data_IF_155347017588
#
_entry.id   IF_155347017588
#
_cell.length_a   1.000
_cell.length_b   1.000
_cell.length_c   1.000
_cell.angle_alpha   90.00
_cell.angle_beta   90.00
_cell.angle_gamma   90.00
#
_symmetry.space_group_name_H-M   'P 1'
#
loop_
_entity.id
_entity.type
_entity.pdbx_description
1 polymer ?
#
# COMPACT_ATOMS: atom_id res chain seq x y z
N UNK A 1 3.48 -17.83 4.85
CA UNK A 1 4.56 -17.89 4.49
C UNK A 1 4.82 -17.55 3.01
N UNK A 2 5.02 -16.37 2.67
CA UNK A 2 5.50 -15.90 1.43
C UNK A 2 5.81 -17.21 0.62
N UNK A 3 5.60 -17.53 -0.61
CA UNK A 3 6.41 -18.26 -1.54
C UNK A 3 7.63 -17.27 -2.19
N UNK A 4 8.57 -17.30 -1.86
CA UNK A 4 9.52 -16.91 -2.92
C UNK A 4 9.64 -16.71 -4.00
N UNK A 5 8.98 -15.83 -4.99
CA UNK A 5 9.04 -15.35 -6.49
C UNK A 5 10.71 -15.66 -6.92
N UNK A 6 11.66 -16.52 -6.09
CA UNK A 6 13.02 -16.84 -6.67
C UNK A 6 12.55 -17.12 -8.63
N UNK A 7 12.00 -17.39 -9.40
CA UNK A 7 11.80 -18.52 -10.27
C UNK A 7 10.99 -17.09 -11.79
N UNK A 8 10.65 -15.89 -11.38
CA UNK A 8 10.42 -15.02 -12.13
C UNK A 8 11.81 -14.35 -12.67
N UNK A 9 11.86 -14.37 -13.72
CA UNK A 9 13.24 -13.46 -14.33
C UNK A 9 12.79 -12.28 -14.93
N UNK A 10 13.44 -10.83 -15.22
CA UNK A 10 12.92 -9.92 -15.79
C UNK A 10 13.31 -10.47 -17.16
N UNK A 11 13.36 -11.06 -17.65
CA UNK A 11 13.60 -11.37 -19.64
C UNK A 11 12.17 -12.15 -18.95
N UNK A 12 11.72 -13.14 -18.12
CA UNK A 12 10.76 -13.67 -18.49
C UNK A 12 9.32 -12.72 -18.20
N UNK A 13 9.39 -11.89 -17.25
CA UNK A 13 8.44 -10.59 -17.19
C UNK A 13 8.03 -9.88 -18.03
N UNK A 14 9.37 -9.62 -18.99
CA UNK A 14 9.03 -9.05 -20.26
C UNK A 14 8.84 -9.56 -21.50
N UNK A 15 9.16 -10.78 -21.26
CA UNK A 15 8.20 -11.56 -22.28
C UNK A 15 6.75 -11.50 -22.52
N UNK A 16 5.97 -11.88 -21.00
CA UNK A 16 4.86 -12.38 -21.14
C UNK A 16 3.97 -10.95 -20.96
N UNK A 17 4.89 -9.65 -20.06
CA UNK A 17 3.92 -8.34 -20.35
C UNK A 17 4.15 -7.34 -20.88
N UNK A 18 3.64 -6.28 -20.98
CA UNK A 18 4.00 -5.08 -20.75
C UNK A 18 3.72 -4.39 -19.85
N UNK A 19 4.27 -3.25 -19.33
CA UNK A 19 3.89 -2.24 -18.22
C UNK A 19 4.62 -0.94 -18.37
N UNK A 20 2.94 0.17 -18.65
CA UNK A 20 3.32 1.08 -18.81
C UNK A 20 3.49 2.06 -17.19
N UNK A 21 4.57 2.60 -16.87
CA UNK A 21 4.92 3.09 -15.40
C UNK A 21 4.44 4.22 -15.44
N UNK A 22 3.87 5.39 -16.06
CA UNK A 22 2.89 6.02 -15.91
C UNK A 22 1.45 6.06 -15.61
N UNK A 23 0.87 5.27 -16.21
CA UNK A 23 -0.50 4.68 -15.49
C UNK A 23 -0.54 3.54 -14.47
N UNK A 24 0.86 2.91 -14.44
CA UNK A 24 1.19 1.55 -13.47
C UNK A 24 0.20 0.40 -14.16
N UNK A 25 -0.35 0.05 -15.43
CA UNK A 25 -1.13 -0.72 -16.19
C UNK A 25 -0.08 -1.67 -16.57
N UNK A 26 -0.56 -3.61 -16.53
CA UNK A 26 0.37 -4.33 -17.44
C UNK A 26 -0.69 -4.86 -17.93
N UNK A 27 -0.03 -5.27 -19.48
CA UNK A 27 -0.65 -5.86 -20.66
C UNK A 27 0.04 -7.03 -21.15
N UNK A 28 -0.53 -8.27 -21.26
CA UNK A 28 -0.51 -9.51 -21.51
C UNK A 28 0.37 -9.31 -23.21
N UNK A 29 1.39 -9.30 -23.24
CA UNK A 29 2.20 -9.73 -24.29
C UNK A 29 2.21 -10.60 -25.54
N UNK A 30 1.43 -11.95 -24.89
CA UNK A 30 1.49 -13.33 -25.14
C UNK A 30 0.23 -13.55 -24.67
N UNK A 31 -0.60 -14.42 -25.41
CA UNK A 31 -1.97 -15.55 -24.84
C UNK A 31 -1.27 -16.46 -23.50
N UNK A 32 -2.18 -16.48 -22.54
CA UNK A 32 -1.39 -17.39 -21.41
C UNK A 32 -2.33 -18.03 -20.72
N UNK A 33 -3.94 -17.47 -21.65
CA UNK A 33 -5.02 -18.73 -20.99
C UNK A 33 -6.26 -18.28 -22.06
N UNK A 34 -7.23 -19.18 -21.97
CA UNK A 34 -8.54 -18.50 -22.64
C UNK A 34 -9.13 -17.40 -22.34
N UNK A 35 -8.49 -16.65 -21.24
CA UNK A 35 -9.23 -15.90 -20.95
C UNK A 35 -8.11 -14.78 -20.76
N UNK A 36 -6.90 -14.80 -21.19
CA UNK A 36 -5.95 -13.98 -21.25
C UNK A 36 -5.20 -13.92 -22.72
N UNK A 37 -6.03 -12.52 -23.68
CA UNK A 37 -4.91 -12.49 -24.72
C UNK A 37 -3.92 -11.49 -24.38
N UNK A 38 -3.55 -11.43 -26.02
CA UNK A 38 -2.20 -10.48 -26.15
C UNK A 38 -3.00 -9.54 -25.98
N UNK A 39 -2.62 -8.26 -25.30
CA UNK A 39 -3.19 -6.90 -25.87
C UNK A 39 -4.32 -6.63 -24.74
N UNK A 40 -5.05 -7.99 -23.93
CA UNK A 40 -5.68 -7.83 -22.78
C UNK A 40 -5.07 -7.19 -21.65
N UNK A 41 -5.53 -6.16 -20.66
CA UNK A 41 -5.15 -5.65 -19.15
C UNK A 41 -4.76 -7.07 -18.23
N UNK A 42 -3.59 -6.89 -17.81
CA UNK A 42 -3.48 -8.05 -16.99
C UNK A 42 -3.74 -7.82 -15.37
N UNK A 43 -3.73 -8.67 -15.18
CA UNK A 43 -4.59 -8.43 -13.18
C UNK A 43 -6.02 -8.86 -13.54
N UNK A 44 -5.95 -8.91 -11.92
CA UNK A 44 -8.05 -8.91 -10.90
C UNK A 44 -7.34 -8.62 -9.87
N UNK A 45 -8.55 -7.99 -8.81
CA UNK A 45 -8.67 -7.96 -7.84
C UNK A 45 -8.43 -8.96 -6.98
N UNK A 46 -7.68 -9.18 -5.94
CA UNK A 46 -7.73 -10.05 -4.77
C UNK A 46 -8.43 -10.10 -3.75
N UNK A 47 -9.92 -9.33 -4.01
CA UNK A 47 -10.61 -9.41 -2.89
C UNK A 47 -10.47 -8.26 -1.62
N UNK A 48 -8.72 -7.66 -1.96
CA UNK A 48 -8.26 -6.99 -0.51
C UNK A 48 -8.44 -5.82 -0.96
N UNK A 49 -8.78 -5.52 -2.41
CA UNK A 49 -8.49 -4.20 -2.89
C UNK A 49 -6.80 -4.12 -3.39
N UNK A 50 -6.40 -5.18 -3.96
CA UNK A 50 -5.43 -5.36 -4.97
C UNK A 50 -5.73 -5.70 -5.73
N UNK A 51 -4.47 -5.50 -6.87
CA UNK A 51 -4.36 -6.09 -8.17
C UNK A 51 -3.52 -6.78 -8.10
N UNK A 52 -3.65 -8.23 -8.70
CA UNK A 52 -2.88 -9.49 -8.49
C UNK A 52 -2.20 -10.09 -9.87
N UNK A 53 -1.71 -10.29 -10.67
CA UNK A 53 -1.37 -10.82 -12.16
C UNK A 53 -1.13 -12.50 -11.59
N UNK A 54 -1.11 -13.32 -12.24
CA UNK A 54 -0.86 -14.94 -12.15
C UNK A 54 0.00 -15.10 -13.51
N UNK A 55 1.51 -15.39 -13.14
CA UNK A 55 2.31 -15.23 -14.05
C UNK A 55 2.91 -17.11 -14.14
N UNK A 56 2.90 -17.81 -14.77
CA UNK A 56 3.33 -19.02 -14.95
C UNK A 56 2.92 -20.14 -13.60
N UNK A 57 1.57 -19.92 -13.36
CA UNK A 57 1.10 -20.03 -12.30
C UNK A 57 1.33 -19.46 -10.63
N UNK A 58 2.02 -18.73 -10.81
CA UNK A 58 2.64 -17.88 -9.45
C UNK A 58 1.85 -16.69 -9.52
N UNK A 59 1.30 -16.14 -8.46
CA UNK A 59 0.46 -15.14 -7.97
C UNK A 59 1.02 -14.03 -7.39
N UNK A 60 1.18 -12.59 -8.49
CA UNK A 60 2.22 -11.75 -7.51
C UNK A 60 1.21 -10.36 -7.71
N UNK A 61 1.37 -9.65 -6.43
CA UNK A 61 0.91 -8.25 -6.69
C UNK A 61 1.83 -7.54 -7.85
N UNK A 62 0.82 -6.66 -8.45
CA UNK A 62 1.28 -6.17 -9.79
C UNK A 62 1.77 -4.82 -9.29
N UNK A 63 2.07 -3.84 -8.36
CA UNK A 63 2.87 -3.05 -6.99
C UNK A 63 4.41 -4.02 -6.94
N UNK A 64 4.56 -4.91 -6.91
CA UNK A 64 5.67 -5.50 -6.49
C UNK A 64 6.44 -5.76 -8.11
N UNK A 65 5.45 -6.12 -9.05
CA UNK A 65 5.79 -6.34 -10.74
C UNK A 65 6.14 -4.89 -11.30
N UNK A 66 5.39 -4.13 -11.07
CA UNK A 66 5.98 -2.88 -11.49
C UNK A 66 7.39 -2.49 -11.08
N UNK A 67 7.81 -2.71 -9.67
CA UNK A 67 9.19 -2.44 -8.86
C UNK A 67 9.93 -3.04 -9.58
N UNK A 68 9.54 -4.61 -9.79
CA UNK A 68 10.66 -5.68 -10.23
C UNK A 68 10.91 -4.95 -11.98
N UNK A 69 9.96 -4.59 -12.71
CA UNK A 69 10.03 -4.06 -14.16
C UNK A 69 11.11 -3.03 -14.09
N UNK A 70 11.30 -2.06 -13.02
CA UNK A 70 11.89 -0.81 -13.48
C UNK A 70 13.00 -1.13 -12.66
N UNK A 71 12.82 -1.90 -11.83
CA UNK A 71 14.51 -1.60 -10.82
C UNK A 71 15.34 -3.09 -11.43
N UNK A 72 15.04 -4.02 -11.72
CA UNK A 72 15.55 -5.42 -11.91
C UNK A 72 15.80 -5.85 -10.76
N UNK A 73 15.44 -5.60 -10.17
CA UNK A 73 15.32 -6.36 -8.18
C UNK A 73 14.62 -6.46 -7.40
N UNK A 74 13.77 -7.30 -6.83
CA UNK A 74 12.62 -7.34 -5.74
C UNK A 74 12.78 -6.16 -5.27
N UNK A 75 11.30 -5.87 -4.78
CA UNK A 75 11.87 -4.73 -3.33
C UNK A 75 12.44 -5.37 -1.91
N UNK A 76 13.20 -4.81 -1.30
CA UNK A 76 13.43 -5.56 0.02
C UNK A 76 13.04 -5.30 1.18
N UNK A 77 11.98 -4.39 0.94
CA UNK A 77 10.46 -3.77 2.12
C UNK A 77 9.38 -4.40 1.33
N UNK A 78 8.59 -3.62 2.16
CA UNK A 78 7.17 -3.44 1.89
C UNK A 78 7.25 -2.18 1.04
N UNK A 79 6.08 -2.75 -0.92
CA UNK A 79 5.70 -1.46 -1.67
C UNK A 79 4.54 -0.60 -0.85
N UNK A 80 4.70 0.92 -0.49
CA UNK A 80 3.72 1.74 0.04
C UNK A 80 3.16 2.54 -1.28
N UNK A 81 2.00 2.86 -1.11
CA UNK A 81 1.13 3.46 -2.21
C UNK A 81 1.48 4.89 -1.64
N UNK A 82 2.07 5.69 -2.67
CA UNK A 82 2.19 7.53 -1.82
C UNK A 82 1.06 8.08 -1.40
N UNK A 83 0.01 7.98 -2.54
CA UNK A 83 -1.42 8.32 -2.62
C UNK A 83 -2.52 7.37 -1.98
N UNK A 84 -1.95 6.49 -1.20
CA UNK A 84 -2.53 5.23 -0.36
C UNK A 84 -4.31 4.23 -1.51
N UNK A 85 -3.98 4.61 -2.91
CA UNK A 85 -4.77 4.02 -3.56
C UNK A 85 -4.04 2.88 -4.31
N UNK A 86 -4.32 1.86 -3.37
CA UNK A 86 -3.72 0.30 -3.67
C UNK A 86 -3.75 0.00 -5.18
N UNK A 87 -4.49 0.49 -5.52
CA UNK A 87 -4.61 -0.68 -7.48
C UNK A 87 -3.92 0.88 -8.23
N UNK A 88 -3.50 1.81 -8.14
CA UNK A 88 -2.69 3.38 -8.69
C UNK A 88 -1.18 2.41 -8.78
N UNK A 89 -1.12 1.83 -9.53
CA UNK A 89 0.75 1.26 -9.36
C UNK A 89 1.78 1.66 -10.37
N UNK A 90 1.38 3.22 -10.79
CA UNK A 90 2.15 3.63 -11.96
C UNK A 90 3.71 4.40 -10.78
N UNK A 91 4.72 3.84 -11.55
CA UNK A 91 6.19 3.69 -10.81
C UNK A 91 6.47 5.01 -9.88
N UNK A 92 5.77 6.20 -10.09
CA UNK A 92 6.01 7.36 -9.42
C UNK A 92 5.30 7.21 -8.08
N UNK A 93 4.29 6.37 -7.73
CA UNK A 93 3.38 6.05 -7.03
C UNK A 93 3.47 4.86 -5.23
N UNK A 94 4.74 4.91 -6.15
CA UNK A 94 5.32 3.67 -5.38
C UNK A 94 6.74 3.61 -4.51
N UNK A 95 6.82 3.35 -3.81
CA UNK A 95 8.46 3.34 -2.36
C UNK A 95 8.71 1.90 -1.75
N UNK A 96 9.50 1.79 -1.87
CA UNK A 96 10.19 0.63 -0.77
C UNK A 96 10.38 1.10 0.19
N UNK A 97 9.60 0.71 1.13
CA UNK A 97 9.86 0.79 2.49
C UNK A 97 10.04 0.03 3.30
N UNK A 98 10.28 0.38 4.70
CA UNK A 98 10.50 -1.29 5.58
C UNK A 98 9.03 -0.49 6.36
N UNK A 99 8.46 -1.72 7.14
CA UNK A 99 7.26 -1.97 7.94
C UNK A 99 6.95 -0.55 8.24
N UNK A 100 7.46 0.13 9.17
CA UNK A 100 7.44 0.95 10.48
C UNK A 100 6.57 2.47 9.05
N UNK A 101 7.56 2.71 8.26
CA UNK A 101 7.27 3.99 7.75
C UNK A 101 5.57 3.35 6.49
N UNK A 102 5.77 2.26 6.53
CA UNK A 102 3.99 1.81 5.80
C UNK A 102 3.23 2.23 6.54
N UNK A 103 3.45 1.66 7.54
CA UNK A 103 2.87 2.14 8.98
C UNK A 103 1.97 3.78 9.12
N UNK A 104 2.88 4.33 8.67
CA UNK A 104 3.36 6.09 9.03
C UNK A 104 1.69 6.50 7.52
N UNK A 105 1.89 5.67 6.65
CA UNK A 105 1.04 6.32 5.57
C UNK A 105 -0.35 5.78 5.89
N UNK A 106 -0.63 4.95 6.80
CA UNK A 106 -2.18 5.17 6.89
C UNK A 106 -2.76 6.35 6.77
N UNK A 107 -3.71 5.92 5.90
CA UNK A 107 -4.89 7.23 5.76
C UNK A 107 -6.16 7.15 6.68
N UNK A 108 -6.54 6.18 6.57
CA UNK A 108 -7.92 5.29 7.34
C UNK A 108 -7.37 4.47 8.46
N UNK A 109 -8.83 4.47 9.42
CA UNK A 109 -8.87 3.57 10.81
C UNK A 109 -8.87 2.27 10.56
N UNK A 110 -8.67 0.93 10.99
CA UNK A 110 -8.47 0.00 10.13
C UNK A 110 -9.95 -0.38 10.84
N UNK A 111 -10.67 -1.62 10.09
CA UNK A 111 -12.55 -1.90 10.35
C UNK A 111 -12.45 -2.08 11.80
N UNK A 112 -12.14 -3.02 12.67
CA UNK A 112 -11.80 -2.82 13.51
C UNK A 112 -11.85 -2.02 14.52
N UNK A 113 -11.71 -0.57 14.40
CA UNK A 113 -11.78 0.45 15.36
C UNK A 113 -13.20 0.83 15.14
N UNK A 114 -14.19 0.23 16.01
CA UNK A 114 -15.38 0.34 16.02
C UNK A 114 -15.38 1.63 16.68
N UNK A 115 -14.67 1.97 17.65
CA UNK A 115 -15.46 3.09 18.35
C UNK A 115 -15.34 4.39 17.98
N UNK A 116 -14.38 5.07 17.36
CA UNK A 116 -14.29 6.57 16.58
C UNK A 116 -14.19 6.80 15.28
N UNK A 117 -14.00 5.24 14.68
CA UNK A 117 -13.73 5.66 13.23
C UNK A 117 -12.66 6.31 12.65
N UNK A 118 -11.46 6.50 13.60
CA UNK A 118 -10.62 8.02 13.39
C UNK A 118 -9.36 7.32 13.64
N UNK A 119 -8.21 7.57 12.86
CA UNK A 119 -6.77 7.31 13.56
C UNK A 119 -6.56 8.01 14.70
N UNK A 120 -5.59 7.40 15.63
CA UNK A 120 -5.03 8.41 16.65
C UNK A 120 -6.37 8.47 18.16
N UNK A 121 -7.51 8.21 17.73
CA UNK A 121 -8.58 8.62 18.70
C UNK A 121 -8.97 7.58 19.55
N UNK A 122 -8.86 8.49 20.89
CA UNK A 122 -9.35 6.80 21.59
C UNK A 122 -10.64 7.63 22.63
N UNK A 123 -11.33 6.99 23.14
CA UNK A 123 -12.57 7.12 24.08
C UNK A 123 -11.63 7.28 25.60
N UNK A 124 -11.84 8.15 26.42
CA UNK A 124 -11.14 8.84 27.47
C UNK A 124 -12.14 9.58 28.99
N UNK A 125 -12.54 8.70 29.10
CA UNK A 125 -13.63 9.35 30.44
C UNK A 125 -14.96 10.49 29.93
N UNK A 126 -15.52 9.47 28.80
CA UNK A 126 -16.55 10.29 28.10
C UNK A 126 -16.00 11.68 27.33
N UNK A 127 -14.94 11.67 27.29
CA UNK A 127 -14.59 12.73 26.17
C UNK A 127 -13.40 11.73 25.15
N UNK A 128 -12.49 12.19 24.34
CA UNK A 128 -11.92 11.60 23.02
C UNK A 128 -10.50 12.11 23.04
N UNK A 129 -9.63 11.15 23.18
CA UNK A 129 -8.47 11.28 24.00
C UNK A 129 -7.65 11.33 22.31
N UNK A 130 -6.71 11.99 21.71
CA UNK A 130 -5.80 11.93 20.94
C UNK A 130 -4.37 11.43 21.07
N UNK A 131 -3.69 10.47 20.07
CA UNK A 131 -2.29 9.78 20.94
C UNK A 131 -1.67 9.95 19.10
N UNK A 132 -0.51 9.40 18.93
CA UNK A 132 0.78 8.80 18.03
C UNK A 132 1.66 7.95 18.75
N UNK A 133 1.89 6.91 18.13
CA UNK A 133 3.08 6.22 18.02
C UNK A 133 4.25 7.04 16.98
N UNK A 134 5.17 7.44 17.89
CA UNK A 134 6.22 7.84 17.18
C UNK A 134 7.80 7.67 17.67
N UNK A 135 8.96 7.19 16.66
CA UNK A 135 10.18 6.73 17.74
C UNK A 135 9.82 5.65 18.40
N UNK A 136 9.06 4.26 18.50
CA UNK A 136 8.69 3.52 18.88
C UNK A 136 7.83 3.68 20.71
N UNK A 137 7.96 5.18 20.65
CA UNK A 137 6.77 5.76 22.17
C UNK A 137 5.51 5.83 21.88
N UNK A 138 4.88 6.03 22.41
CA UNK A 138 3.40 6.66 22.28
C UNK A 138 3.33 7.79 22.93
N UNK A 139 3.11 9.15 22.40
CA UNK A 139 2.58 10.24 22.57
C UNK A 139 1.11 10.67 22.77
N UNK A 140 0.90 11.06 23.76
CA UNK A 140 -0.85 11.43 24.47
C UNK A 140 -0.59 13.25 23.99
N UNK A 141 -1.47 13.70 23.39
CA UNK A 141 -1.55 14.67 22.01
C UNK A 141 -2.62 15.49 22.71
N UNK A 142 -3.74 15.39 23.78
CA UNK A 142 -4.20 16.24 24.34
C UNK A 142 -6.05 14.94 24.71
N UNK A 143 -7.05 15.77 25.23
CA UNK A 143 -8.15 15.24 25.51
C UNK A 143 -8.61 16.72 25.32
N UNK A 144 -9.91 16.10 24.19
CA UNK A 144 -11.24 16.88 23.69
C UNK A 144 -12.29 16.60 23.69
N UNK A 145 -13.27 17.35 23.81
CA UNK A 145 -14.87 16.95 23.83
C UNK A 145 -15.18 16.39 22.40
N UNK A 146 -14.76 16.36 21.57
CA UNK A 146 -15.26 15.82 20.21
C UNK A 146 -14.25 14.75 19.51
N UNK A 147 -14.35 13.65 18.61
CA UNK A 147 -13.73 12.90 18.35
C UNK A 147 -12.72 13.74 16.76
N UNK A 148 -13.79 14.14 16.07
CA UNK A 148 -13.52 15.07 15.05
C UNK A 148 -11.87 16.06 15.78
N UNK A 149 -12.03 17.29 16.84
CA UNK A 149 -11.05 17.67 17.67
C UNK A 149 -9.69 16.79 17.62
N UNK A 150 -10.04 15.83 18.25
CA UNK A 150 -9.26 14.87 18.60
C UNK A 150 -8.12 14.08 17.23
N UNK A 151 -8.94 13.82 16.39
CA UNK A 151 -8.47 13.72 15.37
C UNK A 151 -7.99 14.34 14.37
N UNK A 152 -7.89 16.12 14.37
CA UNK A 152 -7.30 16.96 14.19
C UNK A 152 -6.02 17.12 14.68
N UNK A 153 -6.23 17.20 16.19
CA UNK A 153 -4.95 17.16 16.69
C UNK A 153 -3.70 15.61 16.41
N UNK A 154 -4.50 14.96 16.10
CA UNK A 154 -3.40 13.45 16.08
C UNK A 154 -3.10 13.53 14.06
N UNK A 155 -3.86 14.50 13.36
CA UNK A 155 -3.27 14.82 12.01
C UNK A 155 -2.21 15.92 11.88
N UNK A 156 -1.81 16.97 13.00
CA UNK A 156 -0.97 17.71 13.07
C UNK A 156 -0.34 17.33 13.56
N UNK A 157 0.35 16.48 14.77
CA UNK A 157 1.29 15.67 15.36
C UNK A 157 1.77 14.56 14.21
N UNK A 158 1.36 13.61 13.19
CA UNK A 158 1.35 13.33 11.95
C UNK A 158 2.66 13.19 11.42
N UNK A 159 1.64 14.83 11.21
CA UNK A 159 2.49 15.67 9.97
C UNK A 159 3.87 15.90 10.26
N UNK A 160 4.12 15.98 11.35
CA UNK A 160 5.41 16.82 12.48
C UNK A 160 6.25 15.18 13.04
N UNK A 161 5.92 14.05 12.77
CA UNK A 161 6.62 13.43 13.78
C UNK A 161 6.56 12.05 12.81
N UNK A 162 6.06 12.03 11.39
CA UNK A 162 5.53 10.82 10.47
C UNK A 162 6.08 10.63 9.43
N UNK A 163 7.49 10.74 9.33
CA UNK A 163 8.25 10.97 7.88
C UNK A 163 7.70 10.04 6.43
N UNK A 164 7.00 8.93 6.61
CA UNK A 164 6.50 8.41 5.88
C UNK A 164 4.99 8.85 5.45
N UNK A 165 4.44 9.93 6.21
CA UNK A 165 3.19 10.45 6.01
C UNK A 165 3.30 11.12 4.47
N UNK A 166 2.16 11.15 3.81
CA UNK A 166 1.89 11.76 2.56
C UNK A 166 0.68 12.54 2.53
N UNK A 167 0.33 13.20 3.92
CA UNK A 167 -1.14 14.10 4.01
C UNK A 167 -0.49 15.39 3.79
#
# INVERSE_FOLDING_TARGET
MSKSNSTLTTERLREVLDYDPETGIFVWRIRTSSRAGAGDIAGFDDGKGYTSIRIDGTQVFAHRLAWFWVHGTWPAGVIDHIDGVTTHNAIRNLRDVNHATNMQNLKGAKCDNSTSGMLGVVPSRGRWAAQIRAGGKKHHLGVYLTPEDAHHAYLVAKRLFHSGNTL
#
